data_IF_441513894735
#
_entry.id   IF_441513894735
#
_cell.length_a   1.000
_cell.length_b   1.000
_cell.length_c   1.000
_cell.angle_alpha   90.00
_cell.angle_beta   90.00
_cell.angle_gamma   90.00
#
_symmetry.space_group_name_H-M   'P 1'
#
loop_
_entity.id
_entity.type
_entity.pdbx_description
1 polymer ?
#
# COMPACT_ATOMS: atom_id res chain seq x y z
N UNK A 1 3.22 14.89 -12.59
CA UNK A 1 4.19 14.70 -13.36
C UNK A 1 5.17 15.53 -13.09
N UNK A 2 5.17 17.05 -13.76
CA UNK A 2 6.56 18.01 -13.59
C UNK A 2 7.08 17.91 -11.80
N UNK A 3 5.97 17.73 -10.98
CA UNK A 3 6.11 17.83 -9.66
C UNK A 3 6.51 16.50 -8.74
N UNK A 4 6.60 15.40 -9.70
CA UNK A 4 7.19 13.97 -9.28
C UNK A 4 8.66 14.02 -9.83
N UNK A 5 9.41 14.41 -11.06
CA UNK A 5 10.53 14.73 -11.73
C UNK A 5 11.20 15.85 -10.59
N UNK A 6 10.34 16.66 -10.26
CA UNK A 6 11.50 17.64 -9.02
C UNK A 6 11.41 16.81 -8.24
N UNK A 7 10.61 15.79 -7.22
CA UNK A 7 11.07 15.55 -6.26
C UNK A 7 11.78 13.83 -6.38
N UNK A 8 11.63 13.35 -7.10
CA UNK A 8 12.92 12.33 -8.10
C UNK A 8 14.43 12.91 -7.92
N UNK A 9 14.47 14.12 -8.38
CA UNK A 9 15.95 14.91 -9.10
C UNK A 9 16.21 15.62 -7.19
N UNK A 10 15.19 15.88 -6.95
CA UNK A 10 15.28 16.36 -5.47
C UNK A 10 16.79 15.53 -4.33
N UNK A 11 16.54 14.07 -4.35
CA UNK A 11 17.24 13.26 -3.77
C UNK A 11 18.14 13.00 -3.87
N UNK A 12 19.34 13.28 -5.33
CA UNK A 12 20.19 13.08 -5.51
C UNK A 12 21.18 14.07 -5.32
N UNK A 13 20.24 15.56 -5.25
CA UNK A 13 20.84 16.99 -4.93
C UNK A 13 21.09 17.10 -3.46
N UNK A 14 19.97 16.50 -2.35
CA UNK A 14 20.46 16.51 -1.24
C UNK A 14 20.93 15.65 -0.72
N UNK A 15 21.36 14.93 -1.70
CA UNK A 15 22.72 13.35 -1.15
C UNK A 15 24.25 14.25 -1.47
N UNK A 16 24.17 14.75 -2.61
CA UNK A 16 24.99 15.65 -2.88
C UNK A 16 25.87 17.06 -2.56
N UNK A 17 24.65 17.83 -1.72
CA UNK A 17 24.86 19.15 -1.16
C UNK A 17 25.38 18.86 0.55
N UNK A 18 25.16 17.22 1.04
CA UNK A 18 24.80 16.81 2.06
C UNK A 18 26.60 16.37 2.92
N UNK A 19 27.15 15.93 1.83
CA UNK A 19 28.04 15.18 2.12
C UNK A 19 27.96 13.75 2.78
N UNK A 20 26.83 13.24 1.96
CA UNK A 20 26.39 12.20 2.53
C UNK A 20 26.80 10.93 2.09
N UNK A 21 28.30 10.97 1.20
CA UNK A 21 29.22 10.50 1.03
C UNK A 21 30.07 9.52 1.95
N UNK A 22 30.25 9.93 3.02
CA UNK A 22 31.04 10.15 4.11
C UNK A 22 30.31 9.34 5.81
N UNK A 23 28.89 9.79 6.09
CA UNK A 23 27.96 8.82 7.14
C UNK A 23 26.45 8.91 6.45
N UNK A 24 26.02 7.85 6.07
CA UNK A 24 24.76 7.36 5.95
C UNK A 24 23.64 7.39 6.99
N UNK A 25 24.31 7.34 8.38
CA UNK A 25 23.54 7.36 9.42
C UNK A 25 23.19 8.61 9.74
N UNK A 26 23.55 10.00 8.85
CA UNK A 26 22.77 11.35 9.31
C UNK A 26 21.52 11.50 8.83
N UNK A 27 21.30 10.52 7.46
CA UNK A 27 19.97 10.16 6.68
C UNK A 27 19.18 9.20 7.51
N UNK A 28 19.57 8.17 8.36
CA UNK A 28 18.49 7.41 8.77
C UNK A 28 18.08 7.78 10.13
N UNK A 29 18.68 8.37 10.47
CA UNK A 29 17.51 9.27 11.53
C UNK A 29 18.37 9.67 12.63
N UNK A 30 17.78 10.42 13.59
CA UNK A 30 18.68 11.44 15.05
C UNK A 30 17.88 12.43 14.65
N UNK A 31 18.51 13.98 15.91
CA UNK A 31 18.38 15.19 15.99
C UNK A 31 19.23 15.48 14.80
N UNK A 32 19.15 15.93 13.77
CA UNK A 32 20.01 16.78 12.77
C UNK A 32 18.81 17.07 12.00
N UNK A 33 19.16 18.69 11.06
CA UNK A 33 18.50 19.38 10.37
C UNK A 33 18.23 18.51 8.83
N UNK A 34 19.43 17.80 8.79
CA UNK A 34 19.35 16.69 7.12
C UNK A 34 18.35 15.81 7.25
N UNK A 35 18.32 14.97 8.62
CA UNK A 35 17.19 14.04 8.56
C UNK A 35 15.67 14.37 8.81
N UNK A 36 15.57 16.01 8.90
CA UNK A 36 14.17 16.41 8.38
C UNK A 36 13.92 16.65 7.54
N UNK A 37 15.03 17.51 7.01
CA UNK A 37 14.66 17.77 5.01
C UNK A 37 14.34 16.32 4.49
N UNK A 38 14.91 15.11 4.76
CA UNK A 38 14.79 14.07 4.40
C UNK A 38 13.29 13.42 4.43
N UNK A 39 13.08 13.58 5.89
CA UNK A 39 11.34 13.55 5.84
C UNK A 39 10.68 13.92 5.38
N UNK A 40 10.73 15.40 5.73
CA UNK A 40 9.89 16.41 4.74
C UNK A 40 9.86 15.73 3.46
N UNK A 41 11.42 15.73 2.61
CA UNK A 41 10.87 15.53 0.93
C UNK A 41 10.36 13.86 1.22
N UNK A 42 10.15 13.19 2.03
CA UNK A 42 9.57 11.70 1.69
C UNK A 42 8.39 11.85 1.65
N UNK A 43 7.64 12.42 2.47
CA UNK A 43 6.47 12.93 2.51
C UNK A 43 6.03 13.37 1.24
N UNK A 44 6.81 14.78 0.88
CA UNK A 44 6.02 15.17 -0.53
C UNK A 44 6.78 14.35 -1.38
N UNK A 45 6.96 13.32 -1.71
CA UNK A 45 7.60 12.31 -2.55
C UNK A 45 6.62 11.43 -2.48
N UNK A 46 6.26 10.90 -1.33
CA UNK A 46 4.56 10.07 -1.13
C UNK A 46 3.48 10.65 -2.18
N UNK A 47 3.07 11.84 -1.33
CA UNK A 47 2.02 12.23 -1.41
C UNK A 47 1.77 12.64 -3.62
N UNK A 48 3.05 13.34 -3.87
CA UNK A 48 3.14 13.59 -5.23
C UNK A 48 2.83 11.86 -6.22
N UNK A 49 3.81 10.88 -5.52
CA UNK A 49 3.33 9.53 -6.23
C UNK A 49 1.70 9.66 -5.79
N UNK A 50 1.30 9.70 -5.02
CA UNK A 50 -0.62 9.00 -4.87
C UNK A 50 -1.06 10.03 -6.03
N UNK A 51 -1.05 11.03 -6.10
CA UNK A 51 -2.02 12.32 -6.92
C UNK A 51 -1.55 11.99 -8.14
N UNK A 52 -0.26 11.53 -8.28
CA UNK A 52 0.04 11.01 -10.34
C UNK A 52 -0.19 9.87 -10.78
N UNK A 53 -0.24 8.93 -9.70
CA UNK A 53 -1.03 7.55 -9.70
C UNK A 53 -2.16 7.86 -10.17
N UNK A 54 -2.72 8.50 -9.27
CA UNK A 54 -4.59 8.90 -9.12
C UNK A 54 -4.93 9.48 -10.55
N UNK A 55 -4.14 10.86 -10.81
CA UNK A 55 -4.34 10.80 -12.23
C UNK A 55 -4.03 10.69 -13.31
N UNK A 56 -3.18 9.73 -13.32
CA UNK A 56 -2.79 8.59 -14.61
C UNK A 56 -4.14 7.52 -14.39
N UNK A 57 -4.80 7.17 -13.33
CA UNK A 57 -5.50 6.12 -13.30
C UNK A 57 -7.36 7.19 -13.29
N UNK A 58 -7.13 7.92 -12.88
CA UNK A 58 -8.33 8.91 -13.47
C UNK A 58 -8.67 9.16 -15.32
N UNK A 59 -7.39 9.30 -16.00
CA UNK A 59 -7.16 9.91 -17.16
C UNK A 59 -7.19 8.67 -18.20
N UNK A 60 -6.19 7.68 -17.66
CA UNK A 60 -6.28 6.52 -18.94
C UNK A 60 -6.76 5.36 -18.36
N UNK A 61 -7.69 5.21 -17.18
CA UNK A 61 -8.08 4.03 -16.82
C UNK A 61 -9.55 4.02 -16.21
N UNK A 62 -10.27 5.25 -16.90
CA UNK A 62 -11.40 5.83 -15.76
C UNK A 62 -12.51 4.70 -15.99
N UNK A 63 -12.44 3.74 -17.08
CA UNK A 63 -13.42 2.78 -17.50
C UNK A 63 -13.59 1.79 -16.12
N UNK A 64 -14.58 1.25 -15.05
CA UNK A 64 -14.46 0.47 -14.75
C UNK A 64 -15.58 -0.35 -14.94
N UNK A 65 -14.57 -1.17 -15.00
CA UNK A 65 -15.00 -2.94 -15.81
C UNK A 65 -16.18 -3.59 -14.66
N UNK A 66 -16.29 -4.47 -14.96
CA UNK A 66 -18.14 -5.17 -14.01
C UNK A 66 -16.83 -5.80 -12.68
N UNK A 67 -16.40 -6.36 -12.85
CA UNK A 67 -15.44 -6.60 -12.03
C UNK A 67 -14.66 -5.65 -10.91
N UNK A 68 -14.81 -4.71 -11.37
CA UNK A 68 -13.83 -3.19 -10.46
C UNK A 68 -15.75 -3.28 -9.97
N UNK A 69 -16.54 -2.80 -10.50
CA UNK A 69 -17.67 -2.34 -10.46
C UNK A 69 -18.23 -3.47 -8.84
N UNK A 70 -18.31 -4.23 -8.82
CA UNK A 70 -18.35 -5.59 -7.66
C UNK A 70 -17.50 -5.37 -6.81
N UNK A 71 -16.23 -5.20 -6.55
CA UNK A 71 -15.47 -4.86 -5.91
C UNK A 71 -14.68 -3.77 -5.05
N UNK A 72 -15.22 -2.66 -5.82
CA UNK A 72 -15.35 -1.35 -5.40
C UNK A 72 -15.97 -1.13 -4.42
N UNK A 73 -16.74 -1.73 -3.95
CA UNK A 73 -17.95 -1.28 -2.65
C UNK A 73 -17.13 -2.49 -1.34
N UNK A 74 -16.87 -3.61 -1.92
CA UNK A 74 -16.28 -4.14 -1.46
C UNK A 74 -15.03 -4.29 -0.24
N UNK A 75 -14.23 -3.31 -1.18
CA UNK A 75 -12.79 -2.64 -0.58
C UNK A 75 -12.58 -2.40 1.27
N UNK A 76 -13.94 -1.36 1.39
CA UNK A 76 -13.59 -1.09 2.82
C UNK A 76 -13.94 -2.34 3.89
N UNK A 77 -15.07 -3.27 3.14
CA UNK A 77 -15.11 -4.31 4.03
C UNK A 77 -13.45 -5.84 4.46
N UNK A 78 -13.12 -5.47 3.18
CA UNK A 78 -11.73 -6.11 3.26
C UNK A 78 -10.40 -5.57 3.85
N UNK A 79 -10.90 -4.12 3.79
CA UNK A 79 -9.79 -3.79 4.55
C UNK A 79 -9.87 -3.39 6.10
N UNK A 80 -11.08 -4.06 6.50
CA UNK A 80 -11.36 -4.59 8.60
C UNK A 80 -10.97 -5.85 8.47
N UNK A 81 -11.61 -6.83 7.35
CA UNK A 81 -11.51 -8.27 7.38
C UNK A 81 -10.28 -8.55 6.84
N UNK A 82 -9.30 -8.05 6.66
CA UNK A 82 -8.29 -8.87 5.73
C UNK A 82 -6.93 -9.22 6.83
N UNK A 83 -6.84 -8.56 8.42
CA UNK A 83 -6.51 -8.80 9.02
C UNK A 83 -6.71 -10.14 9.59
N UNK A 84 -8.20 -10.61 9.99
CA UNK A 84 -8.17 -11.98 10.41
C UNK A 84 -8.15 -12.89 9.25
N UNK A 85 -8.90 -12.45 8.42
CA UNK A 85 -8.37 -13.69 6.97
C UNK A 85 -7.39 -14.47 6.86
N UNK A 86 -6.28 -13.20 6.81
CA UNK A 86 -4.73 -13.54 6.57
C UNK A 86 -4.49 -14.52 7.92
N UNK A 87 -4.51 -14.18 8.90
CA UNK A 87 -4.48 -15.21 10.27
C UNK A 87 -5.06 -16.73 10.46
N UNK A 88 -5.81 -16.69 10.03
CA UNK A 88 -6.81 -17.58 9.50
C UNK A 88 -6.19 -18.91 8.72
N UNK A 89 -5.66 -17.80 7.44
CA UNK A 89 -5.20 -18.47 6.16
C UNK A 89 -3.86 -18.74 6.98
N UNK A 90 -2.90 -18.46 7.77
CA UNK A 90 -1.76 -18.72 7.86
C UNK A 90 -1.44 -19.35 8.93
N UNK A 91 -2.47 -19.68 9.94
CA UNK A 91 -2.42 -21.01 10.83
C UNK A 91 -2.07 -22.50 10.01
N UNK A 92 -2.44 -23.09 9.32
CA UNK A 92 -2.60 -24.00 8.52
C UNK A 92 -0.82 -24.07 8.19
N UNK A 93 -0.41 -22.96 7.59
CA UNK A 93 0.86 -22.84 6.90
C UNK A 93 2.15 -23.15 7.84
N UNK A 94 1.86 -22.34 9.63
CA UNK A 94 2.68 -22.63 10.42
C UNK A 94 3.40 -23.88 10.63
N UNK A 95 2.95 -25.47 10.72
CA UNK A 95 3.57 -26.07 10.61
C UNK A 95 4.10 -26.69 9.84
N UNK A 96 4.05 -26.23 8.48
CA UNK A 96 4.62 -26.90 6.84
C UNK A 96 6.43 -26.54 7.07
N UNK A 97 6.78 -27.79 6.90
CA UNK A 97 8.33 -26.81 6.63
C UNK A 97 9.02 -26.43 5.41
N UNK A 98 8.04 -25.21 5.17
CA UNK A 98 8.38 -24.82 3.50
C UNK A 98 9.37 -23.57 3.87
N UNK A 99 9.61 -22.68 2.67
CA UNK A 99 10.76 -21.67 3.19
C UNK A 99 9.81 -20.70 3.21
N UNK A 100 9.81 -19.30 3.83
CA UNK A 100 9.33 -17.99 4.52
C UNK A 100 8.47 -17.78 3.30
N UNK A 101 9.03 -17.30 2.13
CA UNK A 101 8.61 -16.37 0.91
C UNK A 101 7.98 -17.99 0.16
N UNK A 102 8.01 -18.77 0.07
CA UNK A 102 7.14 -19.90 -0.81
C UNK A 102 5.64 -19.60 0.19
N UNK A 103 5.61 -19.54 1.41
CA UNK A 103 4.61 -19.87 2.53
C UNK A 103 3.86 -18.33 2.17
N UNK A 104 4.37 -17.35 2.36
CA UNK A 104 4.19 -15.67 1.70
C UNK A 104 3.36 -16.12 0.43
N UNK A 105 4.14 -16.51 -0.75
CA UNK A 105 2.98 -16.41 -1.96
C UNK A 105 1.67 -17.05 -1.66
N UNK A 106 1.88 -18.04 -1.27
CA UNK A 106 0.65 -19.28 -1.07
C UNK A 106 -0.59 -18.21 -0.25
N UNK A 107 -0.46 -17.68 0.92
CA UNK A 107 -0.76 -17.63 1.74
C UNK A 107 -1.41 -15.69 1.19
N UNK A 108 -0.56 -15.17 0.49
CA UNK A 108 -1.34 -14.17 -0.30
C UNK A 108 -2.22 -14.13 -1.22
N UNK A 109 -1.89 -15.51 -2.08
CA UNK A 109 -2.62 -15.58 -3.22
C UNK A 109 -3.92 -16.42 -2.79
N UNK A 110 -3.97 -16.70 -1.62
CA UNK A 110 -5.03 -17.65 -0.58
C UNK A 110 -6.29 -16.58 -0.49
N UNK A 111 -5.05 -15.37 0.62
CA UNK A 111 -5.51 -14.55 1.46
C UNK A 111 -6.55 -13.61 0.72
N UNK A 112 -5.66 -12.97 -0.73
CA UNK A 112 -6.66 -12.02 -1.40
C UNK A 112 -8.15 -12.39 -2.04
N UNK A 113 -8.10 -13.31 -2.50
CA UNK A 113 -9.87 -14.08 -2.92
C UNK A 113 -10.49 -14.37 -1.47
N UNK A 114 -10.47 -15.06 -0.60
CA UNK A 114 -10.91 -15.09 0.51
C UNK A 114 -11.54 -13.90 0.94
N UNK A 115 -10.76 -12.70 0.99
CA UNK A 115 -11.06 -11.47 1.77
C UNK A 115 -12.23 -11.14 0.51
N UNK A 116 -12.18 -11.08 -0.75
CA UNK A 116 -13.40 -10.21 -1.43
C UNK A 116 -14.68 -11.62 -1.19
N UNK A 117 -14.32 -12.62 -1.19
CA UNK A 117 -15.29 -13.66 -0.63
C UNK A 117 -16.23 -13.44 0.68
N UNK A 118 -15.27 -13.18 1.59
CA UNK A 118 -16.34 -13.23 3.19
C UNK A 118 -16.44 -11.72 3.08
N UNK A 119 -15.99 -10.45 2.23
CA UNK A 119 -16.79 -9.17 2.26
C UNK A 119 -17.56 -9.04 1.30
N UNK A 120 -17.81 -10.12 0.40
CA UNK A 120 -19.37 -10.07 -0.68
C UNK A 120 -20.47 -10.93 0.42
N UNK A 121 -19.85 -12.41 0.91
CA UNK A 121 -20.78 -12.81 2.09
C UNK A 121 -20.88 -11.72 3.35
N UNK A 122 -20.44 -11.05 3.82
CA UNK A 122 -21.22 -10.13 4.61
C UNK A 122 -22.02 -9.02 4.31
N UNK A 123 -21.60 -8.65 3.00
CA UNK A 123 -22.84 -7.55 2.16
C UNK A 123 -24.08 -8.27 1.98
N UNK A 124 -24.21 -9.54 1.66
CA UNK A 124 -25.18 -9.94 1.23
C UNK A 124 -26.43 -9.74 2.57
N UNK A 125 -25.41 -10.05 3.63
CA UNK A 125 -26.62 -9.58 5.12
C UNK A 125 -27.26 -8.58 5.09
N UNK A 126 -28.42 -8.78 5.49
CA UNK A 126 -29.29 -7.34 5.35
C UNK A 126 -29.00 -6.41 6.32
N UNK A 127 -28.31 -6.46 7.09
CA UNK A 127 -27.93 -5.74 8.24
C UNK A 127 -27.17 -4.43 7.95
N UNK A 128 -26.63 -4.66 7.58
CA UNK A 128 -25.55 -3.85 6.69
C UNK A 128 -25.14 -2.33 5.79
N UNK A 129 -26.52 -2.75 5.00
CA UNK A 129 -26.92 -1.74 4.26
C UNK A 129 -27.12 -0.22 4.83
N UNK A 130 -27.76 -0.08 5.87
CA UNK A 130 -27.51 0.93 6.54
C UNK A 130 -26.15 2.02 7.04
N UNK A 131 -25.19 1.41 7.21
CA UNK A 131 -24.23 1.90 7.32
C UNK A 131 -23.41 2.20 6.44
N UNK A 132 -23.34 1.48 5.39
CA UNK A 132 -21.72 1.11 4.43
C UNK A 132 -22.06 1.73 3.00
N UNK A 133 -23.46 2.69 3.49
CA UNK A 133 -23.62 3.61 1.65
C UNK A 133 -23.91 2.51 0.56
#
# INVERSE_FOLDING_TARGET
MIGELLTVVALPVMIALSGAAENIEVFLGGFYWQAFIVAVWESIAALSIIISLLYIFQKRYNKQGSLLKWMSPNFYTVYIMHQLVIVAVMIPFLRAAMPTALKFIFVALISVPACFVVSDLIRRIPYTKRVLG
#
